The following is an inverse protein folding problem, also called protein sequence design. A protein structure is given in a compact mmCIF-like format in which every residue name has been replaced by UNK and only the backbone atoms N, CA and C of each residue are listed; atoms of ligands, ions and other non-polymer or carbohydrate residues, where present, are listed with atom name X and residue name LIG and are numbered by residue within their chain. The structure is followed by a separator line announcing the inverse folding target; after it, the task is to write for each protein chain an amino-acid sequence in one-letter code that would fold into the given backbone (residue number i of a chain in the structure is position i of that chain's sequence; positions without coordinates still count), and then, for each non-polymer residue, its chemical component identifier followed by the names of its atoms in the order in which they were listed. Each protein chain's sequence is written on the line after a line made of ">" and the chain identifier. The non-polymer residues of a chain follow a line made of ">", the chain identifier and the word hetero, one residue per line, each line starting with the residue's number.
data_IF_998696444268
#
_entry.id   IF_998696444268
#
_cell.length_a   1.000
_cell.length_b   1.000
_cell.length_c   1.000
_cell.angle_alpha   90.00
_cell.angle_beta   90.00
_cell.angle_gamma   90.00
#
_symmetry.space_group_name_H-M   'P 1'
#
loop_
_entity.id
_entity.type
_entity.pdbx_description
1 polymer ?
#
# COMPACT_ATOMS: atom_id res chain seq x y z
N UNK A 1 52.33 -7.75 10.68
CA UNK A 1 51.24 -8.63 10.59
C UNK A 1 49.91 -8.18 10.58
N UNK A 2 49.76 -8.50 12.27
CA UNK A 2 48.47 -7.80 12.73
C UNK A 2 47.51 -6.92 12.23
N UNK A 3 48.45 -5.65 11.94
CA UNK A 3 47.04 -4.84 11.86
C UNK A 3 46.56 -5.00 10.51
N UNK A 4 47.49 -5.62 9.36
CA UNK A 4 46.91 -5.79 7.96
C UNK A 4 45.81 -6.57 8.06
N UNK A 5 45.91 -7.86 8.65
CA UNK A 5 44.45 -8.95 8.84
C UNK A 5 43.63 -8.16 9.69
N UNK A 6 43.52 -7.39 10.64
CA UNK A 6 42.52 -6.47 11.99
C UNK A 6 41.92 -5.55 10.10
N UNK A 7 42.73 -4.37 9.39
CA UNK A 7 42.26 -3.79 8.57
C UNK A 7 41.38 -4.82 7.50
N UNK A 8 42.30 -5.63 6.69
CA UNK A 8 41.65 -6.71 5.50
C UNK A 8 39.80 -6.87 6.63
N UNK A 9 39.88 -7.56 7.75
CA UNK A 9 38.66 -7.93 8.20
C UNK A 9 37.53 -6.97 8.29
N UNK A 10 38.20 -6.02 8.47
CA UNK A 10 36.90 -4.74 9.01
C UNK A 10 36.25 -4.41 7.52
N UNK A 11 37.02 -4.47 6.43
CA UNK A 11 36.78 -3.98 5.31
C UNK A 11 35.82 -5.69 4.33
N UNK A 12 36.05 -6.36 4.80
CA UNK A 12 35.42 -7.59 4.14
C UNK A 12 33.86 -7.03 5.02
N UNK A 13 33.90 -7.25 6.31
CA UNK A 13 32.72 -7.35 7.10
C UNK A 13 31.66 -5.97 6.78
N UNK A 14 32.32 -4.73 6.43
CA UNK A 14 31.58 -3.75 5.49
C UNK A 14 31.30 -4.23 4.22
N UNK A 15 31.91 -4.89 3.32
CA UNK A 15 31.79 -5.44 2.21
C UNK A 15 30.30 -6.44 2.23
N UNK A 16 30.49 -7.32 3.15
CA UNK A 16 29.31 -7.94 3.65
C UNK A 16 27.86 -7.55 4.22
N UNK A 17 28.15 -6.85 5.02
CA UNK A 17 27.31 -6.03 5.57
C UNK A 17 26.08 -4.46 4.55
N UNK A 18 27.32 -4.31 3.82
CA UNK A 18 26.68 -3.60 2.29
C UNK A 18 25.72 -4.37 1.57
N UNK A 19 26.46 -5.60 1.44
CA UNK A 19 25.76 -6.29 0.34
C UNK A 19 24.02 -6.65 1.07
N UNK A 20 24.21 -7.01 2.52
CA UNK A 20 23.20 -7.69 3.12
C UNK A 20 21.98 -6.46 2.54
N UNK A 21 22.53 -4.98 2.78
CA UNK A 21 21.44 -3.96 3.28
C UNK A 21 21.15 -3.98 1.57
N UNK A 22 21.85 -4.11 0.51
CA UNK A 22 21.43 -3.74 -0.80
C UNK A 22 20.49 -4.58 -1.28
N UNK A 23 20.72 -6.26 -1.22
CA UNK A 23 19.63 -6.98 -1.01
C UNK A 23 18.73 -7.27 -0.39
N UNK A 24 18.46 -6.59 0.68
CA UNK A 24 17.19 -6.12 1.82
C UNK A 24 16.81 -5.15 1.12
N UNK A 25 17.39 -4.11 0.39
CA UNK A 25 16.80 -2.97 -0.16
C UNK A 25 15.79 -3.30 -1.48
N UNK A 26 16.75 -3.82 -2.38
CA UNK A 26 16.61 -5.04 -3.69
C UNK A 26 14.73 -5.84 -3.22
N UNK A 27 14.72 -6.27 -1.98
CA UNK A 27 13.86 -7.46 -2.04
C UNK A 27 12.57 -6.27 -1.46
N UNK A 28 13.13 -5.16 -0.57
CA UNK A 28 11.37 -4.40 -0.26
C UNK A 28 11.22 -3.98 -1.51
N UNK A 29 11.91 -3.13 -2.71
CA UNK A 29 11.96 -2.78 -4.18
C UNK A 29 11.14 -3.62 -4.93
N UNK A 30 11.53 -4.79 -4.76
CA UNK A 30 10.33 -5.72 -6.01
C UNK A 30 9.37 -6.17 -5.22
N UNK A 31 9.20 -6.39 -3.76
CA UNK A 31 7.92 -6.58 -3.07
C UNK A 31 6.90 -5.26 -3.01
N UNK A 32 7.75 -4.06 -3.10
CA UNK A 32 6.57 -2.98 -2.90
C UNK A 32 6.86 -2.38 -4.20
N UNK A 33 7.17 -2.62 -5.51
CA UNK A 33 6.75 -1.93 -6.62
C UNK A 33 5.39 -1.70 -7.20
N UNK A 34 4.56 -3.15 -7.05
CA UNK A 34 3.75 -3.56 -7.65
C UNK A 34 2.55 -2.19 -6.61
N UNK A 35 3.05 -1.94 -5.45
CA UNK A 35 1.99 -1.44 -4.21
C UNK A 35 1.89 0.41 -4.60
N UNK A 36 2.98 0.64 -5.65
CA UNK A 36 3.34 2.18 -6.21
C UNK A 36 2.15 2.25 -7.56
N UNK A 37 0.64 2.00 -7.43
CA UNK A 37 0.43 2.04 -8.96
C UNK A 37 -0.14 3.73 -9.08
N UNK A 38 0.46 4.71 -9.72
CA UNK A 38 0.35 6.08 -9.51
C UNK A 38 -1.41 6.29 -10.48
N UNK A 39 -1.95 5.19 -10.96
CA UNK A 39 -3.33 5.49 -11.38
C UNK A 39 -4.10 4.65 -11.72
N UNK A 40 -5.24 4.22 -11.29
CA UNK A 40 -5.91 3.09 -11.76
C UNK A 40 -6.82 3.81 -12.44
N UNK A 41 -7.26 3.53 -13.67
CA UNK A 41 -8.67 4.14 -14.54
C UNK A 41 -9.68 3.39 -13.86
N UNK A 42 -10.97 4.30 -13.93
CA UNK A 42 -12.17 4.07 -13.80
C UNK A 42 -12.58 3.00 -13.98
N UNK A 43 -12.03 2.61 -15.63
CA UNK A 43 -13.44 1.38 -15.93
C UNK A 43 -12.45 -0.05 -15.26
N UNK A 44 -11.16 -0.23 -14.44
CA UNK A 44 -10.73 -1.47 -14.21
C UNK A 44 -11.67 -1.58 -12.70
N UNK A 45 -11.96 -0.61 -11.87
CA UNK A 45 -12.94 -0.64 -10.76
C UNK A 45 -14.15 -1.16 -10.90
N UNK A 46 -14.53 -2.42 -10.06
CA UNK A 46 -15.11 -2.79 -9.83
C UNK A 46 -16.80 -2.21 -8.70
N UNK A 47 -15.98 -2.29 -7.52
CA UNK A 47 -16.76 -1.55 -6.31
C UNK A 47 -15.98 -0.63 -5.49
N UNK A 48 -16.02 0.46 -5.12
CA UNK A 48 -15.63 1.48 -4.02
C UNK A 48 -16.79 0.72 -2.57
N UNK A 49 -15.28 0.53 -1.54
CA UNK A 49 -16.07 -0.57 -0.67
C UNK A 49 -15.55 0.88 0.46
N UNK A 50 -16.46 1.02 1.27
CA UNK A 50 -16.43 2.08 2.56
C UNK A 50 -16.87 1.50 3.64
N UNK A 51 -15.53 1.48 4.29
CA UNK A 51 -15.68 0.31 6.03
C UNK A 51 -15.76 1.77 7.05
N UNK A 52 -16.23 1.98 8.13
CA UNK A 52 -16.72 2.80 8.97
C UNK A 52 -15.76 1.66 10.22
N UNK A 53 -15.07 2.18 11.12
CA UNK A 53 -13.55 1.73 11.85
C UNK A 53 -14.46 2.17 13.44
N UNK A 54 -13.80 3.28 13.81
CA UNK A 54 -14.01 3.27 15.28
C UNK A 54 -15.09 4.21 15.28
N UNK A 55 -15.23 5.21 14.43
CA UNK A 55 -16.55 6.62 14.34
C UNK A 55 -16.80 6.82 13.22
N UNK A 56 -18.33 7.66 13.21
CA UNK A 56 -19.08 8.13 12.19
C UNK A 56 -18.01 8.82 11.26
N UNK A 57 -16.87 9.71 11.65
CA UNK A 57 -16.03 10.40 10.90
C UNK A 57 -14.41 9.29 11.24
N UNK A 58 -14.65 8.08 10.74
CA UNK A 58 -13.63 7.32 10.84
C UNK A 58 -13.92 6.34 9.80
N UNK A 59 -13.70 7.11 8.27
CA UNK A 59 -13.95 6.16 7.10
C UNK A 59 -13.09 5.69 6.46
N UNK A 60 -12.45 4.39 6.35
CA UNK A 60 -11.57 4.14 5.46
C UNK A 60 -12.36 3.63 3.88
N UNK A 61 -11.84 4.00 2.27
CA UNK A 61 -12.33 3.80 1.76
C UNK A 61 -11.37 2.54 0.95
N UNK A 62 -11.71 1.51 0.13
CA UNK A 62 -11.01 0.86 -0.54
C UNK A 62 -11.81 0.25 -1.78
N UNK A 63 -10.54 0.29 -2.81
CA UNK A 63 -11.40 -0.22 -4.34
C UNK A 63 -10.95 -1.53 -4.64
N UNK A 64 -12.26 -1.96 -4.68
CA UNK A 64 -12.15 -3.20 -5.31
C UNK A 64 -11.79 -3.33 -7.19
N UNK A 65 -11.10 -3.93 -7.46
CA UNK A 65 -10.47 -3.62 -8.93
C UNK A 65 -10.84 -4.99 -9.55
N UNK A 66 -11.32 -5.38 -10.63
CA UNK A 66 -11.67 -6.00 -11.92
C UNK A 66 -11.08 -7.42 -11.72
N UNK A 67 -9.56 -6.62 -11.31
CA UNK A 67 -8.18 -8.21 -10.85
C UNK A 67 -8.45 -8.79 -10.00
N UNK A 68 -10.15 -8.61 -9.34
CA UNK A 68 -9.55 -9.53 -7.57
C UNK A 68 -8.79 -8.78 -6.35
N UNK A 69 -8.27 -7.42 -7.05
CA UNK A 69 -7.21 -6.79 -6.48
C UNK A 69 -7.96 -5.41 -5.45
N UNK A 70 -7.56 -5.76 -4.30
CA UNK A 70 -7.81 -4.58 -3.27
C UNK A 70 -7.06 -3.17 -3.25
N UNK A 71 -7.00 -2.23 -3.14
CA UNK A 71 -6.44 -0.72 -3.44
C UNK A 71 -7.67 0.11 -1.94
N UNK A 72 -6.10 0.23 -0.82
CA UNK A 72 -6.76 1.08 -0.23
C UNK A 72 -6.53 2.73 -0.46
N UNK A 73 -7.77 3.84 -0.53
CA UNK A 73 -7.33 4.95 -0.60
C UNK A 73 -6.64 5.51 0.60
N UNK A 74 -6.13 6.33 0.65
CA UNK A 74 -5.20 6.99 1.80
C UNK A 74 -5.65 8.21 1.58
N UNK A 75 -7.13 8.90 2.28
CA UNK A 75 -7.72 9.73 2.89
C UNK A 75 -6.73 11.00 3.64
N UNK A 76 -5.95 11.96 3.34
CA UNK A 76 -5.66 12.65 4.80
C UNK A 76 -6.62 13.69 5.29
N UNK A 77 -8.05 14.07 4.99
CA UNK A 77 -9.10 14.53 5.25
C UNK A 77 -9.85 13.85 5.51
N UNK A 78 -10.61 13.69 6.37
CA UNK A 78 -12.29 12.50 6.72
C UNK A 78 -13.31 13.78 6.08
N UNK A 79 -13.62 14.97 6.01
CA UNK A 79 -14.40 15.98 5.29
C UNK A 79 -14.62 15.33 3.97
N UNK A 80 -13.17 15.25 3.12
CA UNK A 80 -13.30 14.83 1.74
C UNK A 80 -14.03 13.82 1.30
N UNK A 81 -14.09 12.62 2.27
CA UNK A 81 -15.16 11.65 1.68
C UNK A 81 -16.21 11.16 1.18
N UNK A 82 -16.91 11.98 1.88
CA UNK A 82 -18.42 12.30 1.31
C UNK A 82 -18.02 12.44 -0.35
N UNK A 83 -17.59 13.64 -0.38
CA UNK A 83 -16.99 14.27 -1.85
C UNK A 83 -16.52 12.96 -2.93
N UNK A 84 -15.59 12.21 -2.60
CA UNK A 84 -15.02 10.93 -2.96
C UNK A 84 -15.86 9.81 -3.04
N UNK A 85 -17.23 9.63 -2.49
CA UNK A 85 -17.85 8.78 -2.33
C UNK A 85 -19.12 9.31 -3.70
N UNK A 86 -19.43 10.53 -3.36
CA UNK A 86 -20.58 10.88 -4.52
C UNK A 86 -19.75 11.20 -6.03
N UNK A 87 -18.28 11.34 -6.30
CA UNK A 87 -18.16 11.16 -7.73
C UNK A 87 -17.90 9.99 -8.10
N UNK A 88 -18.00 9.00 -7.40
CA UNK A 88 -17.81 7.19 -6.98
C UNK A 88 -19.25 6.83 -7.56
N UNK A 89 -20.55 7.57 -7.28
CA UNK A 89 -21.62 7.59 -7.84
C UNK A 89 -21.70 8.00 -9.01
N UNK A 90 -21.28 9.29 -8.74
CA UNK A 90 -22.08 9.80 -10.72
C UNK A 90 -21.16 9.45 -11.48
N UNK A 91 -19.98 8.52 -11.24
CA UNK A 91 -19.58 7.50 -12.64
C UNK A 91 -19.94 5.82 -12.93
N UNK A 92 -21.12 6.07 -11.96
CA UNK A 92 -21.88 4.88 -12.03
C UNK A 92 -21.40 3.80 -11.38
N UNK A 93 -20.04 3.83 -10.75
CA UNK A 93 -19.48 2.66 -10.23
C UNK A 93 -20.22 2.32 -8.92
N UNK A 94 -20.55 1.23 -8.62
CA UNK A 94 -21.03 0.91 -6.67
C UNK A 94 -20.23 1.51 -5.67
N UNK A 95 -20.47 1.80 -4.79
CA UNK A 95 -20.34 2.10 -3.27
C UNK A 95 -20.77 0.79 -2.51
N UNK A 96 -20.29 -0.13 -2.20
CA UNK A 96 -21.09 -0.71 -0.75
C UNK A 96 -20.26 -0.02 0.39
N UNK A 97 -21.24 0.18 1.58
CA UNK A 97 -20.74 0.27 2.78
C UNK A 97 -21.21 -1.24 3.46
N UNK A 98 -19.56 -0.74 4.29
CA UNK A 98 -19.80 -2.40 5.12
C UNK A 98 -19.28 -1.97 6.73
N UNK A 99 -20.20 -2.51 7.44
CA UNK A 99 -20.04 -2.38 8.77
C UNK A 99 -19.46 -3.44 10.08
N UNK A 100 -18.64 -4.38 8.86
CA UNK A 100 -17.77 -5.25 9.55
C UNK A 100 -16.03 -4.44 9.35
N UNK A 101 -15.87 -4.99 10.49
CA UNK A 101 -14.07 -4.40 10.84
C UNK A 101 -13.32 -5.25 10.37
N UNK A 102 -13.56 -6.59 9.55
CA UNK A 102 -12.48 -7.25 8.76
C UNK A 102 -12.03 -6.50 7.93
N UNK A 103 -10.12 -6.62 8.41
CA UNK A 103 -9.35 -6.31 7.41
C UNK A 103 -9.41 -7.01 6.02
N UNK A 104 -9.81 -5.98 5.16
CA UNK A 104 -9.86 -6.84 3.63
C UNK A 104 -8.26 -6.78 3.15
N UNK A 105 -8.32 -8.33 2.76
CA UNK A 105 -6.89 -8.89 2.11
C UNK A 105 -5.87 -7.29 1.59
N UNK A 106 -5.16 -7.12 2.00
CA UNK A 106 -3.83 -6.19 1.31
C UNK A 106 -3.18 -7.20 0.45
N UNK A 107 -4.03 -7.18 -1.30
CA UNK A 107 -3.24 -7.49 -2.26
C UNK A 107 -2.12 -6.72 -2.41
N UNK A 108 -1.03 -6.90 -2.30
CA UNK A 108 0.24 -6.91 -2.17
C UNK A 108 0.55 -6.46 -3.78
#
# INVERSE_FOLDING_TARGET
>A
MIIINDISSFWLGFLIGAYIAVALFAIYYYLFKSSVVKSIPFNEIEELISITLFSKNDRRLTLKLKSERYRNLIIMNQSDINLIIDSFKEMAIPVRERTTFNLLPLNF
#
